data_IF_926578843710
#
_entry.id   IF_926578843710
#
_cell.length_a   1.000
_cell.length_b   1.000
_cell.length_c   1.000
_cell.angle_alpha   90.00
_cell.angle_beta   90.00
_cell.angle_gamma   90.00
#
_symmetry.space_group_name_H-M   'P 1'
#
loop_
_entity.id
_entity.type
_entity.pdbx_description
1 polymer ?
#
# COMPACT_ATOMS: atom_id res chain seq x y z
N UNK A 1 -3.30 -13.30 10.65
CA UNK A 1 -2.87 -14.22 10.25
C UNK A 1 -3.44 -15.44 11.28
N UNK A 2 -3.87 -15.57 12.48
CA UNK A 2 -4.38 -16.95 13.52
C UNK A 2 -5.94 -17.32 12.93
N UNK A 3 -6.61 -16.58 11.81
CA UNK A 3 -7.95 -16.88 11.53
C UNK A 3 -8.07 -18.24 10.36
N UNK A 4 -6.76 -18.37 9.76
CA UNK A 4 -7.11 -19.19 9.15
C UNK A 4 -6.04 -20.66 9.05
N UNK A 5 -6.50 -21.81 8.69
CA UNK A 5 -5.40 -23.02 8.90
C UNK A 5 -4.63 -22.79 8.18
N UNK A 6 -4.05 -22.10 6.75
CA UNK A 6 -2.70 -21.73 6.51
C UNK A 6 -1.84 -20.26 7.42
N UNK A 7 -2.72 -19.70 7.84
CA UNK A 7 -1.78 -18.51 8.89
C UNK A 7 -1.47 -19.24 10.03
N UNK A 8 -2.14 -20.22 10.56
CA UNK A 8 -1.91 -20.88 11.57
C UNK A 8 -0.52 -21.82 11.46
N UNK A 9 -0.54 -22.32 10.57
CA UNK A 9 0.43 -23.14 9.97
C UNK A 9 1.84 -22.64 9.98
N UNK A 10 1.92 -21.44 9.17
CA UNK A 10 2.96 -20.62 8.86
C UNK A 10 3.62 -19.80 10.14
N UNK A 11 2.65 -19.42 11.14
CA UNK A 11 3.31 -18.90 12.54
C UNK A 11 3.47 -19.94 13.10
N UNK A 12 3.42 -21.29 12.57
CA UNK A 12 3.89 -22.57 13.73
C UNK A 12 5.52 -22.42 13.14
N UNK A 13 5.66 -22.12 11.58
CA UNK A 13 7.11 -22.68 10.90
C UNK A 13 7.87 -21.74 11.32
N UNK A 14 7.65 -20.18 11.90
CA UNK A 14 8.40 -19.18 12.14
C UNK A 14 9.76 -19.21 12.76
N UNK A 15 9.69 -20.05 13.90
CA UNK A 15 10.90 -20.04 14.16
C UNK A 15 12.16 -20.82 13.74
N UNK A 16 11.52 -21.67 12.87
CA UNK A 16 12.58 -22.50 11.90
C UNK A 16 12.78 -21.19 11.00
N UNK A 17 11.89 -21.01 10.45
CA UNK A 17 12.38 -20.02 9.04
C UNK A 17 13.19 -18.82 9.33
N UNK A 18 12.91 -17.98 10.65
CA UNK A 18 14.06 -16.94 11.20
C UNK A 18 15.24 -17.57 11.73
N UNK A 19 15.48 -19.06 12.10
CA UNK A 19 16.44 -19.56 12.43
C UNK A 19 17.50 -20.06 11.08
N UNK A 20 16.90 -20.44 10.00
CA UNK A 20 17.85 -19.91 8.71
C UNK A 20 17.96 -19.18 7.88
N UNK A 21 17.26 -18.10 8.29
CA UNK A 21 17.90 -17.12 7.75
C UNK A 21 18.91 -16.24 8.63
N UNK A 22 19.11 -16.49 9.72
CA UNK A 22 19.71 -15.95 10.58
C UNK A 22 21.08 -16.45 10.29
N UNK A 23 21.51 -17.83 10.22
CA UNK A 23 22.22 -18.95 9.51
C UNK A 23 22.49 -18.73 8.51
N UNK A 24 21.58 -18.29 7.43
CA UNK A 24 22.05 -17.86 5.92
C UNK A 24 22.77 -16.92 5.57
N UNK A 25 22.29 -15.88 6.41
CA UNK A 25 23.16 -14.39 6.18
C UNK A 25 23.95 -13.82 7.53
N UNK A 26 23.91 -14.55 8.52
CA UNK A 26 25.22 -14.61 9.87
C UNK A 26 24.44 -13.35 10.06
N UNK A 27 23.42 -13.62 10.93
CA UNK A 27 22.25 -12.42 11.15
C UNK A 27 22.11 -12.39 13.07
N UNK A 28 21.85 -11.60 13.75
CA UNK A 28 21.72 -11.62 14.98
C UNK A 28 20.47 -10.64 15.22
N UNK A 29 19.75 -11.19 16.14
CA UNK A 29 18.64 -10.04 16.54
C UNK A 29 19.42 -8.44 17.37
N UNK A 30 18.48 -7.68 17.06
CA UNK A 30 19.45 -6.38 17.61
C UNK A 30 17.97 -5.72 18.30
N UNK A 31 17.58 -5.82 19.40
CA UNK A 31 16.81 -5.16 20.31
C UNK A 31 17.16 -4.19 20.85
N UNK A 32 17.82 -3.14 19.76
CA UNK A 32 18.31 -1.56 20.62
C UNK A 32 16.82 -0.96 20.69
N UNK A 33 16.70 -0.04 21.61
CA UNK A 33 15.59 0.59 21.69
C UNK A 33 15.48 1.77 20.88
N UNK A 34 14.19 1.39 20.62
CA UNK A 34 13.51 2.42 19.38
C UNK A 34 13.36 1.23 18.36
N UNK A 35 13.89 0.18 18.32
CA UNK A 35 13.27 -1.07 17.27
C UNK A 35 12.67 -2.19 17.71
N UNK A 36 11.49 -1.69 17.74
CA UNK A 36 10.64 -3.52 18.45
C UNK A 36 10.72 -4.14 16.91
N UNK A 37 10.22 -5.66 17.55
CA UNK A 37 9.86 -6.24 16.56
C UNK A 37 7.91 -6.14 16.25
N UNK A 38 7.97 -5.85 15.26
CA UNK A 38 6.86 -5.36 14.34
C UNK A 38 6.04 -6.75 13.67
N UNK A 39 4.59 -6.74 13.51
CA UNK A 39 3.87 -7.82 12.56
C UNK A 39 2.98 -7.03 12.27
N UNK A 40 2.67 -7.83 11.04
CA UNK A 40 1.64 -6.94 9.92
C UNK A 40 0.40 -8.19 10.13
N UNK A 41 -0.70 -7.56 8.74
CA UNK A 41 -1.52 -9.02 8.46
C UNK A 41 -0.54 -10.27 8.24
N UNK A 42 0.47 -9.90 7.25
CA UNK A 42 0.65 -11.18 6.20
C UNK A 42 2.51 -11.22 6.87
N UNK A 43 3.06 -10.61 7.67
CA UNK A 43 4.24 -10.68 8.15
C UNK A 43 5.01 -10.52 9.28
N UNK A 44 6.54 -10.73 9.83
CA UNK A 44 7.04 -10.39 11.15
C UNK A 44 8.48 -9.37 10.45
N UNK A 45 8.71 -8.52 11.07
CA UNK A 45 9.56 -7.65 11.20
C UNK A 45 10.31 -7.96 12.19
N UNK A 46 11.98 -7.84 11.86
CA UNK A 46 12.75 -8.08 13.25
C UNK A 46 13.96 -7.05 12.81
N UNK A 47 13.93 -6.29 13.93
CA UNK A 47 14.93 -5.91 13.77
C UNK A 47 16.56 -6.58 13.88
N UNK A 48 17.29 -6.36 12.97
CA UNK A 48 18.65 -7.64 13.34
C UNK A 48 20.20 -6.83 12.81
N UNK A 49 21.33 -7.38 13.00
CA UNK A 49 22.27 -6.77 12.86
C UNK A 49 23.22 -8.05 12.18
N UNK A 50 23.52 -7.82 10.92
CA UNK A 50 24.46 -8.70 10.08
C UNK A 50 25.72 -8.01 9.62
N UNK A 51 26.75 -8.77 8.82
CA UNK A 51 27.94 -7.98 9.01
C UNK A 51 28.09 -6.80 8.02
N UNK A 52 27.55 -5.92 7.41
CA UNK A 52 27.47 -4.84 7.02
C UNK A 52 26.73 -3.72 7.63
N UNK A 53 26.00 -4.04 8.70
CA UNK A 53 25.70 -3.38 10.01
C UNK A 53 24.04 -3.70 10.13
N UNK A 54 23.09 -2.62 10.90
CA UNK A 54 22.16 -2.91 11.09
C UNK A 54 21.06 -2.64 9.80
N UNK A 55 20.08 -3.99 9.93
CA UNK A 55 19.60 -4.24 8.47
C UNK A 55 17.98 -4.85 9.65
N UNK A 56 16.97 -4.89 8.74
CA UNK A 56 15.39 -5.20 8.97
C UNK A 56 15.17 -6.78 7.93
N UNK A 57 15.07 -8.16 9.02
CA UNK A 57 14.76 -9.45 8.75
C UNK A 57 13.26 -8.69 8.72
N UNK A 58 12.80 -8.72 7.54
CA UNK A 58 10.88 -9.49 6.72
C UNK A 58 11.09 -10.42 6.71
N UNK A 59 9.94 -11.27 7.06
CA UNK A 59 9.59 -12.95 6.75
C UNK A 59 7.66 -12.75 6.56
N UNK A 60 7.56 -13.01 5.28
CA UNK A 60 5.86 -13.02 5.14
C UNK A 60 5.54 -14.24 4.72
N UNK A 61 4.07 -14.20 4.73
CA UNK A 61 3.32 -15.38 4.88
C UNK A 61 2.87 -15.24 2.84
N UNK A 62 3.47 -16.24 2.32
CA UNK A 62 3.22 -16.47 0.60
C UNK A 62 1.87 -16.56 0.49
N UNK A 63 1.55 -15.47 0.54
CA UNK A 63 0.32 -14.69 -0.11
C UNK A 63 0.39 -13.86 -1.51
N UNK A 64 -1.04 -13.69 -2.86
CA UNK A 64 -0.49 -13.23 -3.83
C UNK A 64 -0.48 -11.29 -3.51
N UNK A 65 -0.47 -10.92 -2.50
CA UNK A 65 -0.09 -9.73 -2.07
C UNK A 65 0.99 -9.69 -1.98
N UNK A 66 1.67 -10.12 -1.06
CA UNK A 66 3.47 -10.61 -0.51
C UNK A 66 4.36 -11.25 -1.43
N UNK A 67 4.25 -11.47 -2.75
CA UNK A 67 4.69 -12.26 -3.70
C UNK A 67 5.15 -11.26 -4.48
N UNK A 68 4.28 -9.99 -4.37
CA UNK A 68 5.22 -8.89 -5.48
C UNK A 68 6.09 -8.04 -4.71
N UNK A 69 6.57 -8.57 -4.00
CA UNK A 69 7.15 -7.32 -2.73
C UNK A 69 8.47 -7.36 -3.45
N UNK A 70 9.35 -8.46 -3.37
CA UNK A 70 10.54 -8.59 -3.58
C UNK A 70 10.84 -8.30 -5.12
N UNK A 71 9.95 -8.67 -6.32
CA UNK A 71 10.52 -8.27 -7.59
C UNK A 71 10.42 -6.67 -7.58
N UNK A 72 9.33 -6.37 -7.00
CA UNK A 72 9.05 -4.79 -6.77
C UNK A 72 10.53 -3.87 -6.30
N UNK A 73 10.28 -4.21 -5.28
CA UNK A 73 11.52 -3.75 -4.57
C UNK A 73 12.88 -3.85 -5.31
N UNK A 74 13.47 -5.09 -5.62
CA UNK A 74 14.26 -5.01 -6.93
C UNK A 74 14.20 -4.08 -8.01
N UNK A 75 13.17 -3.97 -8.76
CA UNK A 75 12.95 -2.86 -9.86
C UNK A 75 13.22 -1.88 -9.83
N UNK A 76 12.83 -1.04 -8.64
CA UNK A 76 13.04 0.34 -7.49
C UNK A 76 14.91 0.59 -6.94
N UNK A 77 15.29 -0.85 -6.74
CA UNK A 77 16.93 -0.44 -6.45
C UNK A 77 17.17 0.44 -5.55
N UNK A 78 16.11 0.66 -4.09
CA UNK A 78 16.70 1.78 -3.52
C UNK A 78 15.99 3.59 -3.85
N UNK A 79 15.57 3.44 -4.72
CA UNK A 79 15.11 5.06 -5.46
C UNK A 79 13.52 4.91 -5.05
N UNK A 80 13.42 5.62 -4.02
CA UNK A 80 11.68 5.78 -3.20
C UNK A 80 11.32 4.70 -2.80
N UNK A 81 12.19 3.88 -2.52
CA UNK A 81 11.89 2.69 -1.98
C UNK A 81 12.47 2.13 -1.04
N UNK A 82 12.28 1.21 -0.20
CA UNK A 82 13.78 0.44 0.98
C UNK A 82 14.70 -0.42 -0.10
N UNK A 83 15.87 -0.36 -0.03
CA UNK A 83 16.75 -1.32 -0.34
C UNK A 83 16.58 -2.50 0.29
N UNK A 84 17.04 -3.46 -0.50
CA UNK A 84 16.90 -4.86 -0.30
C UNK A 84 18.20 -5.03 -0.45
N UNK A 85 18.95 -5.88 0.71
CA UNK A 85 20.27 -6.63 0.92
C UNK A 85 20.59 -7.64 0.80
N UNK A 86 19.23 -8.51 0.91
CA UNK A 86 19.63 -9.80 0.40
C UNK A 86 18.33 -10.49 0.47
N UNK A 87 17.74 -11.55 -0.21
CA UNK A 87 16.20 -11.95 -0.99
C UNK A 87 16.54 -13.60 -1.17
N UNK A 88 15.29 -14.22 0.14
CA UNK A 88 15.36 -15.84 -0.23
C UNK A 88 13.50 -15.47 -0.25
N UNK A 89 13.76 -15.78 -2.07
CA UNK A 89 12.11 -16.11 -2.26
C UNK A 89 11.20 -17.15 -1.55
N UNK A 90 12.27 -18.51 -1.55
CA UNK A 90 11.67 -19.31 -1.30
C UNK A 90 10.88 -19.32 -0.28
N UNK A 91 11.55 -19.14 0.82
CA UNK A 91 11.41 -18.71 2.48
C UNK A 91 10.23 -17.40 2.59
N UNK A 92 9.74 -16.47 1.25
CA UNK A 92 9.89 -15.05 1.35
C UNK A 92 9.92 -14.19 2.58
N UNK A 93 11.63 -14.15 2.74
CA UNK A 93 12.69 -13.63 3.30
C UNK A 93 13.54 -12.88 2.44
N UNK A 94 13.38 -11.54 2.80
CA UNK A 94 13.56 -10.10 3.04
C UNK A 94 14.56 -9.79 4.06
N UNK A 95 15.74 -9.46 3.51
CA UNK A 95 16.58 -8.59 4.24
C UNK A 95 16.93 -7.53 3.90
N UNK A 96 16.03 -6.44 4.49
CA UNK A 96 15.84 -4.38 4.36
C UNK A 96 16.89 -4.04 4.84
N UNK A 97 17.27 -2.68 3.99
CA UNK A 97 18.04 -1.79 5.16
C UNK A 97 16.70 -1.13 6.04
N UNK A 98 17.57 -0.93 7.25
CA UNK A 98 16.87 -0.61 8.56
C UNK A 98 16.44 1.22 8.41
N UNK A 99 15.02 1.32 8.15
CA UNK A 99 14.89 2.85 8.50
C UNK A 99 14.31 3.28 9.72
N UNK A 100 13.75 4.82 9.97
CA UNK A 100 13.51 4.95 11.24
C UNK A 100 12.29 4.72 11.76
N UNK A 101 11.66 4.14 12.23
CA UNK A 101 10.08 3.01 12.32
C UNK A 101 9.30 4.27 12.94
N UNK A 102 9.51 5.24 13.64
CA UNK A 102 8.93 6.25 14.13
C UNK A 102 8.94 7.49 13.30
N UNK A 103 9.38 7.58 12.21
CA UNK A 103 9.73 8.92 11.38
C UNK A 103 9.01 8.64 10.34
N UNK A 104 7.42 8.64 10.11
CA UNK A 104 6.29 8.92 8.90
C UNK A 104 5.77 9.83 8.82
N UNK A 105 5.53 9.76 7.35
CA UNK A 105 4.61 10.40 6.52
C UNK A 105 3.53 11.11 7.49
N UNK A 106 2.99 10.74 8.35
CA UNK A 106 1.57 10.89 9.82
C UNK A 106 1.68 12.05 10.29
N UNK A 107 2.82 12.64 11.01
CA UNK A 107 2.73 13.78 11.55
C UNK A 107 3.48 14.82 10.44
N UNK A 108 3.66 14.73 9.44
CA UNK A 108 4.15 15.98 8.75
C UNK A 108 2.70 16.72 8.18
N UNK A 109 2.58 18.40 8.34
CA UNK A 109 1.90 18.88 7.41
C UNK A 109 1.09 18.59 5.98
N UNK A 110 -0.03 18.33 6.02
CA UNK A 110 -0.49 17.75 4.78
C UNK A 110 0.17 18.00 3.37
N UNK A 111 -0.01 19.81 3.01
CA UNK A 111 0.96 19.89 2.37
C UNK A 111 2.22 19.52 1.25
N UNK A 112 3.37 19.30 2.89
CA UNK A 112 4.41 18.91 2.39
C UNK A 112 3.92 17.62 2.18
N UNK A 113 3.82 16.62 3.01
CA UNK A 113 3.09 15.76 2.67
C UNK A 113 2.86 14.89 1.39
N UNK A 114 2.02 15.75 0.61
CA UNK A 114 1.53 15.80 -1.00
C UNK A 114 2.97 16.03 -2.04
N UNK A 115 3.56 16.74 -1.53
CA UNK A 115 4.89 17.14 -2.47
C UNK A 115 5.71 16.00 -2.12
N UNK A 116 6.13 15.48 -1.01
CA UNK A 116 7.15 14.19 -0.59
C UNK A 116 6.03 13.16 -1.27
N UNK A 117 4.82 12.62 -1.10
CA UNK A 117 4.55 11.55 -1.18
C UNK A 117 4.30 11.32 -3.13
N UNK A 118 3.89 12.58 -3.45
CA UNK A 118 3.86 13.08 -5.35
C UNK A 118 4.98 12.89 -5.94
N UNK A 119 6.31 13.23 -5.35
CA UNK A 119 7.87 12.52 -5.57
C UNK A 119 8.21 11.15 -5.58
N UNK A 120 7.61 10.13 -4.32
CA UNK A 120 8.35 9.11 -3.99
C UNK A 120 7.30 8.00 -5.31
N UNK A 121 5.38 8.42 -5.81
CA UNK A 121 4.94 8.19 -6.71
C UNK A 121 5.60 8.61 -8.08
N UNK A 122 6.25 9.38 -8.39
CA UNK A 122 7.17 9.77 -9.90
C UNK A 122 8.35 8.63 -9.86
N UNK A 123 8.91 9.08 -9.05
CA UNK A 123 9.87 8.09 -8.93
C UNK A 123 10.23 6.31 -8.74
N UNK A 124 8.52 5.93 -8.59
CA UNK A 124 8.09 4.46 -8.34
C UNK A 124 7.32 4.10 -9.67
N UNK A 125 6.85 4.92 -10.57
CA UNK A 125 6.06 4.74 -11.73
C UNK A 125 7.00 4.31 -13.02
N UNK A 126 7.61 2.93 -12.70
CA UNK A 126 8.43 2.19 -14.01
C UNK A 126 7.79 1.59 -14.71
N UNK A 127 7.99 2.20 -15.96
CA UNK A 127 7.27 1.75 -17.67
C UNK A 127 6.98 0.18 -17.39
N UNK A 128 6.31 -0.64 -17.80
CA UNK A 128 6.19 -1.85 -17.35
C UNK A 128 7.66 -2.39 -18.82
N UNK A 129 7.50 -1.99 -19.47
CA UNK A 129 8.58 -2.39 -20.52
C UNK A 129 10.01 -2.17 -19.70
N UNK A 130 10.34 -1.54 -18.95
CA UNK A 130 11.40 -1.08 -18.25
C UNK A 130 11.67 -2.43 -16.95
N UNK A 131 10.15 -2.29 -16.35
CA UNK A 131 10.06 -3.61 -15.44
C UNK A 131 10.69 -5.07 -15.84
N UNK A 132 10.01 -5.78 -17.07
CA UNK A 132 10.51 -6.48 -17.79
C UNK A 132 11.80 -6.64 -18.45
N UNK A 133 12.40 -5.70 -18.55
CA UNK A 133 14.13 -5.45 -19.13
C UNK A 133 14.64 -6.13 -17.69
N UNK A 134 14.39 -5.31 -16.68
CA UNK A 134 15.17 -5.30 -15.49
C UNK A 134 14.97 -7.34 -14.77
N UNK A 135 13.58 -7.61 -14.48
CA UNK A 135 13.05 -8.96 -14.06
C UNK A 135 13.03 -9.74 -15.38
N UNK A 136 13.35 -10.01 -16.73
CA UNK A 136 13.17 -10.53 -17.46
C UNK A 136 11.82 -11.33 -17.61
N UNK A 137 11.57 -12.73 -18.53
CA UNK A 137 10.48 -13.63 -18.23
C UNK A 137 10.20 -14.34 -17.67
N UNK A 138 10.69 -13.78 -16.27
CA UNK A 138 10.86 -15.13 -15.00
C UNK A 138 9.72 -15.07 -13.92
N UNK A 139 9.75 -15.79 -13.13
CA UNK A 139 8.45 -16.16 -11.98
C UNK A 139 8.06 -15.05 -11.26
N UNK A 140 9.68 -14.02 -10.97
CA UNK A 140 9.22 -12.74 -9.95
C UNK A 140 8.61 -11.77 -11.46
N UNK A 141 8.72 -11.57 -12.33
CA UNK A 141 7.38 -10.79 -13.36
C UNK A 141 6.02 -11.05 -13.38
N UNK A 142 5.86 -12.52 -13.23
CA UNK A 142 4.63 -13.32 -13.18
C UNK A 142 4.23 -12.70 -11.97
N UNK A 143 4.76 -13.07 -10.62
CA UNK A 143 4.71 -12.49 -9.36
C UNK A 143 3.99 -11.45 -8.94
N UNK A 144 3.71 -10.35 -10.13
CA UNK A 144 3.41 -8.53 -10.33
C UNK A 144 1.90 -8.58 -10.84
N UNK A 145 0.92 -9.10 -10.40
CA UNK A 145 -0.58 -8.74 -11.01
C UNK A 145 -0.90 -7.68 -11.73
N UNK A 146 -1.31 -7.43 -12.82
CA UNK A 146 -1.95 -6.40 -14.01
C UNK A 146 -3.36 -5.84 -13.30
N UNK A 147 -3.45 -4.61 -13.53
CA UNK A 147 -4.52 -3.66 -12.76
C UNK A 147 -5.82 -4.11 -13.64
N UNK A 148 -5.18 -4.10 -14.96
CA UNK A 148 -6.59 -4.26 -16.00
C UNK A 148 -6.89 -6.01 -16.14
N UNK A 149 -6.39 -6.92 -15.33
CA UNK A 149 -6.52 -8.58 -15.26
C UNK A 149 -7.30 -8.43 -13.67
N UNK A 150 -7.04 -7.59 -12.70
CA UNK A 150 -7.69 -7.74 -11.65
C UNK A 150 -8.93 -6.66 -12.12
N UNK A 151 -9.31 -5.88 -13.04
CA UNK A 151 -10.24 -5.36 -13.15
C UNK A 151 -11.40 -6.03 -13.85
N UNK A 152 -10.81 -6.82 -14.61
CA UNK A 152 -11.75 -8.36 -15.46
C UNK A 152 -12.24 -9.34 -14.30
N UNK A 153 -11.77 -9.09 -13.46
CA UNK A 153 -12.10 -10.22 -12.06
C UNK A 153 -12.94 -9.65 -11.18
N UNK A 154 -12.84 -8.38 -11.07
CA UNK A 154 -13.45 -7.79 -10.13
C UNK A 154 -15.06 -7.41 -11.01
N UNK A 155 -15.59 -7.83 -12.18
CA UNK A 155 -16.41 -7.41 -12.98
C UNK A 155 -17.42 -9.02 -13.01
N UNK A 156 -16.72 -10.01 -12.52
CA UNK A 156 -17.66 -11.07 -11.71
C UNK A 156 -17.69 -11.16 -10.34
N UNK A 157 -16.38 -11.33 -10.03
CA UNK A 157 -16.02 -11.17 -8.27
C UNK A 157 -17.13 -9.96 -7.43
N UNK A 158 -17.32 -8.76 -7.72
CA UNK A 158 -17.72 -8.02 -7.04
C UNK A 158 -19.39 -7.98 -6.68
N UNK A 159 -19.95 -8.28 -7.82
CA UNK A 159 -21.46 -9.01 -7.97
C UNK A 159 -21.64 -9.78 -7.18
N UNK A 160 -20.74 -10.94 -6.85
CA UNK A 160 -21.00 -12.65 -6.72
C UNK A 160 -20.98 -12.06 -4.97
N UNK A 161 -19.38 -11.04 -4.23
CA UNK A 161 -19.16 -10.59 -2.95
C UNK A 161 -20.26 -9.90 -2.53
N UNK A 162 -21.11 -8.92 -3.53
CA UNK A 162 -22.15 -7.84 -2.63
C UNK A 162 -23.13 -8.50 -2.37
N UNK A 163 -23.86 -9.90 -2.96
CA UNK A 163 -24.70 -10.47 -2.91
C UNK A 163 -24.75 -11.49 -1.60
N UNK A 164 -23.72 -12.16 -1.61
CA UNK A 164 -22.88 -13.03 -0.13
C UNK A 164 -23.28 -12.12 1.21
N UNK A 165 -22.68 -11.14 0.71
CA UNK A 165 -22.59 -10.40 2.16
C UNK A 165 -23.90 -9.49 2.39
N UNK A 166 -24.72 -9.77 1.72
CA UNK A 166 -26.23 -9.72 2.09
C UNK A 166 -26.46 -8.03 1.37
N UNK A 167 -25.92 -7.70 0.42
CA UNK A 167 -26.28 -6.55 -0.51
C UNK A 167 -25.66 -5.32 0.24
N UNK A 168 -24.46 -4.93 1.03
CA UNK A 168 -24.49 -4.54 1.99
C UNK A 168 -24.36 -2.78 2.00
N UNK A 169 -24.40 -2.28 0.84
CA UNK A 169 -24.41 -0.58 0.76
C UNK A 169 -25.17 -0.96 -1.07
N UNK A 170 -25.62 0.52 -1.39
CA UNK A 170 -26.72 0.82 -2.76
C UNK A 170 -25.99 0.21 -3.63
N UNK A 171 -26.74 -0.29 -4.80
CA UNK A 171 -26.53 -0.98 -5.87
C UNK A 171 -25.67 -0.10 -6.96
N UNK A 172 -26.34 0.98 -7.03
CA UNK A 172 -25.59 2.06 -7.71
C UNK A 172 -24.14 2.43 -7.42
N UNK A 173 -23.49 1.80 -6.32
CA UNK A 173 -22.17 2.25 -5.59
C UNK A 173 -21.57 1.40 -6.13
N UNK A 174 -22.17 -0.22 -6.57
CA UNK A 174 -21.19 -1.45 -7.34
C UNK A 174 -21.35 -0.65 -8.76
N UNK A 175 -22.23 -0.24 -9.14
CA UNK A 175 -22.76 -0.02 -10.83
C UNK A 175 -21.40 0.85 -11.33
N UNK A 176 -21.32 1.58 -10.22
CA UNK A 176 -20.26 2.92 -10.50
C UNK A 176 -18.74 2.25 -10.28
N UNK A 177 -18.41 1.13 -9.26
CA UNK A 177 -17.44 0.70 -9.67
C UNK A 177 -16.99 -0.15 -11.34
N UNK A 178 -17.59 -1.14 -11.04
CA UNK A 178 -18.03 -1.91 -12.41
C UNK A 178 -18.04 -1.24 -13.50
N UNK A 179 -18.75 -0.02 -13.93
CA UNK A 179 -18.17 0.79 -15.05
C UNK A 179 -16.66 0.83 -15.04
N UNK A 180 -15.90 1.34 -13.99
CA UNK A 180 -14.77 1.69 -14.22
C UNK A 180 -13.88 0.57 -14.77
N UNK A 181 -14.14 -0.52 -13.96
CA UNK A 181 -13.13 -1.89 -14.38
C UNK A 181 -13.55 -2.32 -15.60
N UNK A 182 -15.17 -2.20 -16.33
CA UNK A 182 -15.58 -2.64 -17.61
C UNK A 182 -14.23 -1.65 -18.93
N UNK A 183 -14.22 -0.65 -18.20
CA UNK A 183 -13.41 0.61 -19.30
C UNK A 183 -12.54 0.42 -19.01
N UNK A 184 -11.55 -0.26 -17.92
CA UNK A 184 -10.56 -0.08 -17.90
C UNK A 184 -9.55 -1.74 -17.70
N UNK A 185 -10.49 -2.34 -17.74
CA UNK A 185 -9.78 -4.01 -17.69
C UNK A 185 -9.38 -4.06 -19.19
N UNK A 186 -8.64 -5.29 -19.31
CA UNK A 186 -7.77 -5.87 -20.59
C UNK A 186 -9.11 -5.81 -21.83
N UNK A 187 -10.15 -6.34 -21.90
CA UNK A 187 -11.04 -5.84 -23.20
C UNK A 187 -11.17 -4.21 -23.05
N UNK A 188 -11.20 -3.54 -22.31
CA UNK A 188 -12.23 -1.89 -22.67
C UNK A 188 -11.06 -1.37 -22.55
N UNK A 189 -9.94 -1.73 -22.38
CA UNK A 189 -7.78 -0.83 -22.61
C UNK A 189 -7.67 -0.18 -23.42
N UNK A 190 -7.64 1.11 -24.12
CA UNK A 190 -7.42 1.55 -24.83
C UNK A 190 -5.96 2.28 -24.14
N UNK A 191 -5.33 2.62 -25.23
CA UNK A 191 -3.24 2.45 -24.89
C UNK A 191 -3.25 3.35 -23.61
N UNK A 192 -2.76 2.79 -22.96
CA UNK A 192 -2.14 3.04 -21.53
C UNK A 192 -1.06 2.85 -21.49
N UNK A 193 -0.17 4.08 -20.38
CA UNK A 193 0.92 3.95 -20.17
C UNK A 193 1.56 2.77 -18.65
N UNK A 194 1.15 1.64 -18.92
CA UNK A 194 1.43 0.59 -17.60
C UNK A 194 2.66 1.20 -16.81
N UNK A 195 2.73 1.82 -15.50
CA UNK A 195 3.76 1.29 -15.01
C UNK A 195 3.69 0.40 -13.48
N UNK A 196 5.09 0.30 -13.25
CA UNK A 196 4.79 -0.43 -11.93
C UNK A 196 4.24 0.47 -10.46
N UNK A 197 3.38 0.24 -9.54
CA UNK A 197 2.31 0.91 -8.92
C UNK A 197 2.55 0.29 -7.51
N UNK A 198 2.69 0.60 -6.62
CA UNK A 198 2.70 0.28 -5.49
C UNK A 198 1.76 -0.05 -3.96
N UNK A 199 0.10 0.51 -5.08
CA UNK A 199 -0.91 0.02 -4.38
C UNK A 199 -1.24 0.38 -3.16
N UNK A 200 -0.59 0.06 -1.93
CA UNK A 200 -0.50 0.58 -0.43
C UNK A 200 0.33 1.73 -0.09
N UNK A 201 0.44 2.70 -0.66
CA UNK A 201 0.99 3.90 -0.48
C UNK A 201 0.58 4.93 0.88
N UNK A 202 0.00 4.32 1.85
CA UNK A 202 -0.18 5.49 2.60
C UNK A 202 0.81 6.14 3.76
N UNK A 203 0.61 6.79 4.50
CA UNK A 203 1.81 7.39 4.95
C UNK A 203 2.64 7.06 6.43
N UNK A 204 2.18 6.02 6.65
CA UNK A 204 2.89 4.67 7.59
C UNK A 204 3.66 3.98 6.62
N UNK A 205 3.47 4.06 5.56
CA UNK A 205 4.45 2.79 4.26
C UNK A 205 5.65 3.57 3.78
N UNK A 206 5.79 5.52 4.29
CA UNK A 206 6.64 6.13 4.48
C UNK A 206 7.83 6.50 4.99
N UNK A 207 9.03 5.86 5.08
CA UNK A 207 9.75 6.17 6.38
C UNK A 207 10.75 6.90 6.10
N UNK A 208 11.30 7.35 7.13
CA UNK A 208 12.89 8.40 6.52
C UNK A 208 13.88 7.36 6.80
N UNK A 209 14.74 7.63 5.87
CA UNK A 209 16.09 7.02 5.80
C UNK A 209 17.08 8.08 6.97
N UNK A 210 17.60 6.78 7.82
CA UNK A 210 18.52 7.66 8.82
C UNK A 210 19.37 8.36 8.36
N UNK A 211 19.27 9.42 8.35
CA UNK A 211 20.38 10.97 8.43
C UNK A 211 21.80 10.43 8.10
N UNK A 212 22.64 10.94 7.39
CA UNK A 212 24.19 10.41 7.24
C UNK A 212 25.06 11.54 8.70
N UNK A 213 26.33 11.21 8.45
CA UNK A 213 26.86 11.58 9.94
C UNK A 213 26.62 13.81 9.74
N UNK A 214 26.38 13.73 8.72
CA UNK A 214 25.84 15.68 8.71
C UNK A 214 24.71 16.32 8.26
N UNK A 215 23.94 15.29 8.70
CA UNK A 215 22.22 15.92 9.14
C UNK A 215 21.70 17.19 10.26
N UNK A 216 22.98 16.56 11.50
CA UNK A 216 22.59 17.18 12.47
C UNK A 216 23.63 18.50 12.73
N UNK A 217 23.83 19.43 11.84
CA UNK A 217 24.64 20.45 12.23
C UNK A 217 23.49 21.28 11.84
N UNK A 218 23.93 22.90 12.92
CA UNK A 218 23.24 23.64 12.57
C UNK A 218 22.88 24.69 11.52
N UNK A 219 22.02 24.55 11.48
CA UNK A 219 21.33 25.35 9.49
C UNK A 219 21.57 24.55 8.53
N UNK A 220 21.40 23.12 8.58
CA UNK A 220 20.98 22.04 7.73
C UNK A 220 20.06 22.22 6.88
N UNK A 221 19.33 22.35 5.69
CA UNK A 221 18.03 22.00 5.60
C UNK A 221 17.90 20.34 5.70
N UNK A 222 17.04 20.36 6.25
CA UNK A 222 16.08 19.25 6.09
C UNK A 222 16.50 18.50 4.77
N UNK A 223 17.20 17.46 5.06
CA UNK A 223 17.74 16.71 3.50
C UNK A 223 17.02 15.15 4.35
N UNK A 224 15.92 14.92 4.76
CA UNK A 224 15.41 13.71 5.18
C UNK A 224 14.76 12.81 3.82
N UNK A 225 15.55 11.73 3.52
CA UNK A 225 15.16 11.23 2.12
C UNK A 225 14.14 10.13 2.88
N UNK A 226 12.66 10.08 2.22
CA UNK A 226 12.01 9.57 2.55
C UNK A 226 11.90 8.24 1.40
N UNK A 227 10.88 6.85 1.89
CA UNK A 227 11.02 5.87 1.07
C UNK A 227 9.94 5.23 1.07
N UNK A 228 9.27 4.49 0.20
CA UNK A 228 8.48 3.55 0.79
C UNK A 228 8.85 2.27 1.19
N UNK A 229 7.78 1.49 1.70
CA UNK A 229 8.49 0.17 2.39
C UNK A 229 6.78 -0.54 2.00
N UNK A 230 6.44 -2.00 2.31
CA UNK A 230 5.61 -2.78 2.15
C UNK A 230 4.82 -2.77 0.90
N UNK A 231 5.33 -2.59 -0.03
CA UNK A 231 4.48 -2.66 -1.64
C UNK A 231 3.82 -3.81 -2.08
N UNK A 232 2.63 -3.68 -2.13
CA UNK A 232 1.49 -4.27 -2.91
C UNK A 232 1.59 -4.09 -4.28
N UNK A 233 2.71 -4.50 -4.84
CA UNK A 233 2.53 -3.91 -6.32
C UNK A 233 2.09 -4.67 -7.40
N UNK A 234 1.23 -3.62 -8.35
CA UNK A 234 0.76 -4.18 -9.51
C UNK A 234 1.39 -3.36 -10.76
N UNK A 235 0.95 -3.88 -12.20
CA UNK A 235 1.49 -3.60 -13.47
C UNK A 235 -0.03 -2.47 -13.31
N UNK A 236 0.01 -1.14 -14.25
CA UNK A 236 -1.08 -0.68 -14.02
C UNK A 236 -1.15 1.13 -14.29
N UNK A 237 -1.82 1.67 -14.52
CA UNK A 237 -2.52 2.74 -14.18
C UNK A 237 -1.53 3.70 -12.70
N UNK A 238 -0.65 4.66 -12.97
CA UNK A 238 0.14 4.87 -11.86
C UNK A 238 -1.05 5.76 -10.84
N UNK A 239 -2.17 6.19 -11.57
CA UNK A 239 -3.47 6.84 -10.75
C UNK A 239 -4.25 5.93 -9.54
N UNK A 240 -3.74 4.46 -9.65
CA UNK A 240 -4.01 3.89 -8.42
C UNK A 240 -3.26 3.28 -7.03
N UNK A 241 -2.25 4.40 -7.27
CA UNK A 241 -1.40 4.79 -5.90
C UNK A 241 -2.19 5.31 -4.85
N UNK A 242 -3.04 6.33 -5.35
CA UNK A 242 -3.85 7.43 -4.51
C UNK A 242 -4.66 6.54 -3.21
N UNK A 243 -5.68 5.76 -3.72
CA UNK A 243 -6.34 4.96 -2.64
C UNK A 243 -5.89 5.54 -1.23
N UNK A 244 -4.77 4.58 -1.14
CA UNK A 244 -4.56 4.50 0.66
C UNK A 244 -4.17 5.70 1.08
N UNK A 245 -4.09 6.93 0.63
CA UNK A 245 -3.63 8.30 1.01
C UNK A 245 -4.94 9.03 1.33
N UNK A 246 -6.07 8.50 0.96
CA UNK A 246 -7.33 9.20 1.39
C UNK A 246 -7.66 8.64 2.52
N UNK A 247 -7.23 7.45 3.24
CA UNK A 247 -7.58 6.71 4.01
C UNK A 247 -6.72 7.64 5.16
N UNK A 248 -6.07 8.29 5.26
CA UNK A 248 -5.54 8.77 6.07
C UNK A 248 -5.74 10.29 7.20
N UNK A 249 -5.79 10.29 8.22
CA UNK A 249 -6.07 11.53 8.71
C UNK A 249 -7.41 11.96 8.76
N UNK A 250 -8.46 11.40 8.65
CA UNK A 250 -9.44 11.68 8.73
C UNK A 250 -10.14 12.77 9.40
N UNK A 251 -9.59 13.22 10.74
CA UNK A 251 -9.74 14.25 11.06
C UNK A 251 -9.64 15.29 10.92
N UNK A 252 -9.07 15.60 9.71
CA UNK A 252 -8.66 17.08 9.25
C UNK A 252 -9.09 17.25 7.72
N UNK A 253 -10.02 16.42 7.33
CA UNK A 253 -11.31 16.68 6.71
C UNK A 253 -12.65 17.33 7.21
N UNK A 254 -12.84 18.33 6.60
CA UNK A 254 -13.54 19.40 6.96
C UNK A 254 -15.07 18.80 7.95
N UNK A 255 -15.43 18.90 8.47
CA UNK A 255 -16.82 18.75 9.02
C UNK A 255 -17.58 19.28 8.42
N UNK A 256 -17.62 20.15 7.88
CA UNK A 256 -18.62 20.97 6.61
C UNK A 256 -18.50 20.60 5.08
N UNK A 257 -19.50 20.21 4.41
CA UNK A 257 -19.20 19.52 3.06
C UNK A 257 -18.01 18.78 3.08
N UNK A 258 -17.66 17.33 3.92
CA UNK A 258 -16.65 16.63 4.26
C UNK A 258 -16.38 15.92 2.58
N UNK A 259 -17.54 15.95 1.80
CA UNK A 259 -16.87 15.10 0.61
C UNK A 259 -16.09 15.78 -0.50
N UNK A 260 -16.37 17.41 -0.14
CA UNK A 260 -15.69 18.32 -1.37
C UNK A 260 -14.30 18.67 -0.62
N UNK A 261 -13.80 17.94 0.85
CA UNK A 261 -12.83 17.66 1.30
C UNK A 261 -11.69 16.55 0.65
N UNK A 262 -12.89 15.86 0.74
CA UNK A 262 -12.07 14.18 -0.11
C UNK A 262 -11.88 14.60 -1.40
N UNK A 263 -12.10 15.26 -2.29
CA UNK A 263 -11.68 16.22 -3.25
C UNK A 263 -11.07 17.10 -3.78
N UNK A 264 -11.08 17.57 -2.74
CA UNK A 264 -9.73 18.44 -3.04
C UNK A 264 -8.57 18.26 -2.31
N UNK A 265 -8.36 16.98 -1.46
CA UNK A 265 -7.47 16.57 -1.39
C UNK A 265 -6.42 15.33 -2.16
N UNK A 266 -7.66 14.47 -3.28
CA UNK A 266 -7.34 13.89 -4.33
C UNK A 266 -6.75 14.99 -5.32
N UNK A 267 -7.15 16.27 -5.53
CA UNK A 267 -6.52 17.24 -6.77
C UNK A 267 -5.21 17.62 -6.28
N UNK A 268 -4.85 17.91 -4.75
CA UNK A 268 -3.96 18.03 -4.20
C UNK A 268 -2.71 17.50 -4.59
N UNK A 269 -2.64 16.24 -4.43
CA UNK A 269 -1.81 15.04 -4.55
C UNK A 269 -1.99 14.43 -6.14
N UNK A 270 -2.75 14.75 -6.44
CA UNK A 270 -2.32 14.47 -8.29
C UNK A 270 -2.24 15.38 -8.72
N UNK A 271 -1.68 16.65 -8.07
CA UNK A 271 -0.91 17.67 -8.65
C UNK A 271 0.26 17.58 -8.81
N UNK A 272 0.97 16.89 -7.22
CA UNK A 272 2.12 17.27 -6.94
C UNK A 272 2.41 15.65 -7.40
N UNK A 273 1.84 14.53 -7.60
CA UNK A 273 2.49 13.38 -8.45
C UNK A 273 2.43 13.65 -9.86
N UNK A 274 1.51 14.44 -10.34
CA UNK A 274 1.37 14.64 -12.21
C UNK A 274 0.59 13.17 -12.62
N UNK A 275 -0.52 13.36 -11.65
CA UNK A 275 -1.64 12.05 -12.22
C UNK A 275 -3.29 12.70 -12.83
N UNK A 276 -3.62 12.00 -13.45
CA UNK A 276 -4.98 12.50 -13.97
C UNK A 276 -6.24 12.53 -12.77
N UNK A 277 -6.46 13.55 -12.22
CA UNK A 277 -7.32 13.39 -11.29
C UNK A 277 -9.16 12.54 -11.36
N UNK A 278 -9.38 12.67 -12.22
CA UNK A 278 -10.65 12.00 -13.00
C UNK A 278 -10.37 10.27 -13.14
N UNK A 279 -9.28 10.48 -13.82
CA UNK A 279 -8.39 8.50 -13.46
C UNK A 279 -8.47 8.49 -12.33
N UNK A 280 -7.81 9.32 -11.64
CA UNK A 280 -7.64 8.33 -10.24
C UNK A 280 -8.58 8.57 -9.56
N UNK A 281 -10.01 9.26 -9.42
CA UNK A 281 -11.25 9.15 -9.04
C UNK A 281 -11.84 8.06 -8.80
N UNK A 282 -11.45 7.48 -10.38
CA UNK A 282 -11.92 6.41 -11.09
C UNK A 282 -11.90 4.93 -9.91
N UNK A 283 -10.45 5.03 -10.20
CA UNK A 283 -9.95 3.77 -9.43
C UNK A 283 -10.25 3.54 -7.95
N UNK A 284 -9.94 4.98 -7.64
CA UNK A 284 -10.59 5.44 -5.61
C UNK A 284 -12.11 4.75 -5.58
N UNK A 285 -13.16 4.92 -6.50
CA UNK A 285 -14.03 4.03 -6.10
C UNK A 285 -14.03 3.00 -6.42
N UNK A 286 -13.48 2.13 -7.23
CA UNK A 286 -12.77 0.99 -7.13
C UNK A 286 -12.65 0.14 -6.28
N UNK A 287 -11.11 0.77 -5.63
CA UNK A 287 -10.57 0.16 -4.50
C UNK A 287 -10.96 0.41 -3.16
N UNK A 288 -12.28 1.10 -3.12
CA UNK A 288 -13.14 1.72 -1.51
C UNK A 288 -13.99 0.79 -1.88
N UNK A 289 -14.52 0.29 -3.15
CA UNK A 289 -15.45 -0.72 -3.37
C UNK A 289 -15.39 -2.08 -3.05
N UNK A 290 -13.95 -2.24 -3.52
CA UNK A 290 -13.03 -3.65 -2.87
C UNK A 290 -12.92 -3.51 -1.60
N UNK A 291 -12.54 -2.87 -0.93
CA UNK A 291 -11.89 -2.84 0.55
C UNK A 291 -13.77 -3.03 1.18
N UNK A 292 -14.53 -2.55 0.91
CA UNK A 292 -16.16 -2.80 1.34
C UNK A 292 -16.57 -3.88 1.40
N UNK A 293 -16.23 -4.53 0.18
CA UNK A 293 -16.58 -5.98 -0.16
C UNK A 293 -15.91 -7.18 0.99
N UNK A 294 -14.41 -6.82 0.66
CA UNK A 294 -13.54 -7.42 2.05
C UNK A 294 -14.05 -7.40 3.30
N UNK A 295 -14.39 -6.33 3.57
CA UNK A 295 -14.40 -6.30 5.10
C UNK A 295 -15.82 -6.61 5.32
N UNK A 296 -17.09 -6.09 4.74
CA UNK A 296 -18.66 -7.12 4.69
C UNK A 296 -18.29 -8.47 4.92
N UNK A 297 -17.21 -9.04 3.63
CA UNK A 297 -17.66 -10.76 3.73
C UNK A 297 -16.73 -11.33 5.15
N UNK A 298 -15.75 -10.60 5.40
CA UNK A 298 -14.98 -11.48 6.19
C UNK A 298 -15.47 -11.16 8.17
N UNK A 299 -16.25 -9.93 8.09
CA UNK A 299 -17.07 -9.79 9.57
C UNK A 299 -16.07 -9.26 10.36
N UNK A 300 -16.70 -8.33 11.28
CA UNK A 300 -16.04 -7.71 12.47
C UNK A 300 -15.08 -6.95 12.10
N UNK A 301 -15.35 -6.22 10.64
CA UNK A 301 -14.73 -4.53 10.53
C UNK A 301 -15.62 -3.70 10.10
N UNK A 302 -16.02 -3.60 10.64
CA UNK A 302 -17.40 -2.41 10.85
C UNK A 302 -17.14 -1.23 10.51
N UNK A 303 -16.20 -0.31 10.87
CA UNK A 303 -15.55 0.51 10.85
C UNK A 303 -14.81 1.10 9.90
N UNK A 304 -13.83 -0.22 9.09
CA UNK A 304 -13.32 -0.12 8.07
C UNK A 304 -14.08 -0.16 6.62
N UNK A 305 -14.88 -1.01 6.71
CA UNK A 305 -16.10 -1.11 5.91
C UNK A 305 -16.79 0.57 5.96
N UNK A 306 -17.60 0.83 6.75
CA UNK A 306 -18.04 2.34 7.18
C UNK A 306 -17.19 3.37 6.36
N UNK A 307 -15.96 3.28 6.47
CA UNK A 307 -14.70 4.21 6.22
C UNK A 307 -14.84 4.29 4.78
N UNK A 308 -14.61 2.89 3.98
CA UNK A 308 -14.65 2.74 2.85
C UNK A 308 -15.90 3.04 1.60
N UNK A 309 -17.03 2.31 2.77
CA UNK A 309 -17.99 3.08 1.53
C UNK A 309 -18.17 4.74 1.75
N UNK A 310 -18.45 5.22 2.59
CA UNK A 310 -18.57 6.26 2.72
C UNK A 310 -17.33 7.44 1.88
N UNK A 311 -15.97 7.26 1.70
CA UNK A 311 -14.86 7.27 0.88
C UNK A 311 -15.08 6.99 -0.52
N UNK A 312 -15.74 5.76 -1.14
CA UNK A 312 -16.09 5.39 -2.42
C UNK A 312 -17.07 6.19 -2.84
N UNK A 313 -18.42 6.44 -1.80
CA UNK A 313 -19.60 7.45 -2.55
C UNK A 313 -19.35 8.77 -2.41
N UNK A 314 -18.44 9.60 -1.69
CA UNK A 314 -17.82 10.74 -1.92
C UNK A 314 -17.64 10.94 -3.18
N UNK A 315 -16.70 9.89 -3.54
CA UNK A 315 -15.79 10.35 -4.81
C UNK A 315 -16.57 9.92 -5.95
N UNK A 316 -17.62 9.14 -5.37
CA UNK A 316 -18.86 8.36 -6.68
C UNK A 316 -19.59 9.90 -7.13
N UNK A 317 -19.57 10.71 -6.35
CA UNK A 317 -20.54 12.08 -6.22
C UNK A 317 -21.87 11.92 -5.99
N UNK A 318 -22.12 11.16 -5.06
CA UNK A 318 -23.56 10.58 -4.47
C UNK A 318 -23.30 10.09 -3.11
N UNK A 319 -23.32 11.12 -2.26
CA UNK A 319 -22.77 10.87 -0.82
C UNK A 319 -23.37 9.74 0.13
N UNK A 320 -23.15 8.65 0.61
CA UNK A 320 -24.16 7.30 1.07
C UNK A 320 -25.01 8.28 2.52
N UNK A 321 -24.00 9.15 3.09
CA UNK A 321 -24.56 10.02 4.59
C UNK A 321 -23.37 11.16 4.38
N UNK A 322 -24.06 12.27 3.59
CA UNK A 322 -23.91 13.92 3.53
C UNK A 322 -23.75 14.28 4.96
N UNK A 323 -24.06 13.67 6.33
CA UNK A 323 -24.39 14.64 7.39
C UNK A 323 -22.86 13.72 8.46
N UNK A 324 -22.14 12.87 7.71
CA UNK A 324 -21.18 11.89 8.11
C UNK A 324 -19.87 12.93 8.53
N UNK A 325 -19.64 13.22 10.12
CA UNK A 325 -18.40 13.81 10.87
C UNK A 325 -17.39 12.61 10.69
N UNK A 326 -16.15 13.08 9.69
CA UNK A 326 -15.03 12.35 9.40
C UNK A 326 -13.81 11.91 10.19
N UNK A 327 -14.64 12.65 11.51
CA UNK A 327 -13.68 12.37 12.85
C UNK A 327 -14.27 11.13 13.35
N UNK A 328 -15.10 10.65 13.06
CA UNK A 328 -15.93 9.60 13.84
C UNK A 328 -15.09 8.13 12.53
N UNK A 329 -14.72 8.42 11.80
CA UNK A 329 -14.39 7.35 11.05
C UNK A 329 -13.38 7.12 11.58
N UNK A 330 -12.97 5.42 11.35
CA UNK A 330 -11.70 4.82 11.72
C UNK A 330 -10.45 4.94 10.84
N UNK A 331 -9.41 5.68 11.32
CA UNK A 331 -8.18 5.99 10.73
C UNK A 331 -7.34 4.69 10.66
N UNK A 332 -6.86 3.91 9.82
CA UNK A 332 -5.82 2.70 9.67
C UNK A 332 -4.46 2.73 10.26
N UNK A 333 -4.52 2.01 10.98
CA UNK A 333 -3.10 2.08 11.75
C UNK A 333 -3.60 2.31 13.27
N UNK A 334 -4.63 2.90 13.73
CA UNK A 334 -4.62 2.73 14.95
C UNK A 334 -5.24 1.25 15.68
N UNK A 335 -4.02 0.70 16.42
CA UNK A 335 -4.65 -0.23 16.94
C UNK A 335 -4.32 0.33 18.72
N UNK A 336 -5.69 0.10 19.37
CA UNK A 336 -6.42 0.55 20.52
C UNK A 336 -5.64 -0.09 21.44
#
# INVERSE_FOLDING_TARGET
MTRSAEGARWIASLPRLIEECFDTWGLRLDLSPGFPVLHGYSGIVLPVRGRDGAAVLKVSLPVEETLSEGPSLRVWQGRGAVRVLEEEPARCALLLERLEPHRTLISMDLHDAAEVWGGIVRGLSVPVDEVGRILGDTPALAAIPRLSDMAERWCDEFPQSWQEAGEPFPRWLLEAALEVCQVHGTVGRRESREVLVHQDLHFLNILARPGGPDSDGPGGQDTTEWVAIDPQAVLGDAEFSLPPVLRNRLAEYPVVRPAEGVLRRLEEYCEAAGLDPELTRQWSVVSFVEDALWFATKGGHDAEKERSLWLASALAGNVLDDTVDPRRLHDPGHVD
#
